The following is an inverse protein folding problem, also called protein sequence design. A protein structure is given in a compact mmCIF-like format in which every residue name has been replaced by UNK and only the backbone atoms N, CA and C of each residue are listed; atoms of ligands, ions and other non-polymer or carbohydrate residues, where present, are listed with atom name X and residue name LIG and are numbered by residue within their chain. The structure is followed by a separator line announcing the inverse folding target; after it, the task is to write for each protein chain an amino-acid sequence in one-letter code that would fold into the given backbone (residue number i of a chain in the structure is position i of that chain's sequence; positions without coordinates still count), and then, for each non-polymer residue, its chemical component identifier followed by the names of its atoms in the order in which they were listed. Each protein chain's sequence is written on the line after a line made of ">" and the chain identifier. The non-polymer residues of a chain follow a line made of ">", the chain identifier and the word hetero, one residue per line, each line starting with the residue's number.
data_IF_764164482512
#
_entry.id   IF_764164482512
#
_cell.length_a   1.000
_cell.length_b   1.000
_cell.length_c   1.000
_cell.angle_alpha   90.00
_cell.angle_beta   90.00
_cell.angle_gamma   90.00
#
_symmetry.space_group_name_H-M   'P 1'
#
loop_
_entity.id
_entity.type
_entity.pdbx_description
1 polymer ?
#
# COMPACT_ATOMS: atom_id res chain seq x y z
N UNK A 1 10.41 7.63 3.78
CA UNK A 1 11.44 8.29 2.22
C UNK A 1 10.34 8.61 1.09
N UNK A 2 10.72 9.84 0.65
CA UNK A 2 9.87 10.22 -0.26
C UNK A 2 10.23 10.24 -1.84
N UNK A 3 9.78 9.69 -2.62
CA UNK A 3 10.22 9.84 -4.58
C UNK A 3 9.40 10.63 -4.74
N UNK A 4 9.64 11.97 -5.33
CA UNK A 4 8.79 12.75 -6.45
C UNK A 4 9.36 12.93 -7.55
N UNK A 5 8.89 13.63 -8.34
CA UNK A 5 9.05 13.46 -9.70
C UNK A 5 8.00 14.12 -11.00
N UNK A 6 8.29 14.07 -12.08
CA UNK A 6 6.97 14.65 -12.75
C UNK A 6 6.50 13.38 -13.52
N UNK A 7 5.10 13.35 -13.98
CA UNK A 7 4.90 12.24 -14.10
C UNK A 7 5.49 11.68 -15.72
N UNK A 8 5.05 10.21 -15.76
CA UNK A 8 5.60 9.49 -16.93
C UNK A 8 7.45 9.08 -16.25
N UNK A 9 8.36 9.34 -15.33
CA UNK A 9 9.60 8.50 -14.96
C UNK A 9 9.42 7.70 -13.73
N UNK A 10 8.54 6.52 -14.35
CA UNK A 10 8.18 5.22 -13.49
C UNK A 10 8.33 5.08 -12.12
N UNK A 11 7.69 6.25 -11.26
CA UNK A 11 7.45 5.89 -9.86
C UNK A 11 7.18 4.57 -9.41
N UNK A 12 5.49 4.19 -10.20
CA UNK A 12 4.97 2.67 -9.66
C UNK A 12 5.96 1.83 -10.16
N UNK A 13 6.83 1.90 -11.16
CA UNK A 13 7.79 0.75 -11.24
C UNK A 13 8.91 0.78 -10.03
N UNK A 14 9.09 1.61 -8.86
CA UNK A 14 9.78 1.37 -8.06
C UNK A 14 8.72 0.92 -7.05
N UNK A 15 7.80 0.96 -6.91
CA UNK A 15 6.66 0.25 -6.08
C UNK A 15 6.84 -1.15 -6.86
N UNK A 16 6.50 -1.54 -7.71
CA UNK A 16 6.45 -3.08 -8.65
C UNK A 16 8.05 -3.75 -7.96
N UNK A 17 9.25 -3.00 -7.92
CA UNK A 17 10.43 -3.50 -7.87
C UNK A 17 10.90 -3.82 -6.27
N UNK A 18 10.29 -2.76 -5.25
CA UNK A 18 10.61 -3.20 -3.64
C UNK A 18 9.11 -4.37 -3.41
N UNK A 19 7.96 -4.99 -4.62
CA UNK A 19 7.07 -5.72 -4.03
C UNK A 19 8.15 -7.11 -4.60
N UNK A 20 8.56 -7.01 -5.77
CA UNK A 20 9.39 -8.27 -6.75
C UNK A 20 10.24 -8.47 -5.25
N UNK A 21 10.75 -7.61 -4.63
CA UNK A 21 12.06 -7.73 -3.74
C UNK A 21 11.48 -8.50 -2.53
N UNK A 22 10.17 -7.94 -1.84
CA UNK A 22 10.12 -8.57 -0.65
C UNK A 22 9.14 -10.22 -0.91
N UNK A 23 8.80 -10.39 -2.01
CA UNK A 23 8.04 -11.54 -2.89
C UNK A 23 9.83 -12.25 -2.46
N UNK A 24 10.81 -12.21 -3.17
CA UNK A 24 12.18 -13.09 -3.44
C UNK A 24 12.31 -13.67 -2.02
N UNK A 25 12.23 -12.55 -1.00
CA UNK A 25 12.81 -13.17 0.34
C UNK A 25 11.81 -13.98 1.32
N UNK A 26 10.71 -13.73 0.05
CA UNK A 26 8.98 -14.63 0.93
C UNK A 26 8.12 -14.09 1.82
N UNK A 27 8.85 -12.52 2.43
CA UNK A 27 7.66 -11.79 2.91
C UNK A 27 6.80 -10.85 2.56
N UNK A 28 6.03 -11.49 1.51
CA UNK A 28 4.97 -10.88 0.77
C UNK A 28 3.79 -10.07 1.84
N UNK A 29 3.59 -10.37 2.71
CA UNK A 29 2.73 -9.66 3.30
C UNK A 29 3.26 -8.46 4.12
N UNK A 30 4.77 -8.16 3.84
CA UNK A 30 5.78 -7.16 4.83
C UNK A 30 4.96 -5.64 4.00
N UNK A 31 4.31 -5.57 2.83
CA UNK A 31 4.25 -4.62 2.02
C UNK A 31 2.57 -4.16 2.22
N UNK A 32 2.18 -3.12 2.40
CA UNK A 32 0.62 -2.80 1.90
C UNK A 32 0.97 -1.66 1.07
N UNK A 33 0.14 -1.36 -0.22
CA UNK A 33 0.24 -0.46 -1.43
C UNK A 33 -1.10 0.30 -1.20
N UNK A 34 -0.82 1.34 -0.85
CA UNK A 34 -2.13 2.62 -1.25
C UNK A 34 -1.99 3.54 -2.02
N UNK A 35 -3.00 4.20 -2.61
CA UNK A 35 -3.09 4.79 -3.56
C UNK A 35 -3.87 6.08 -2.67
N UNK A 36 -4.19 7.71 -2.88
CA UNK A 36 -5.39 8.42 -3.01
C UNK A 36 -6.60 8.02 -3.80
N UNK A 37 -6.36 7.43 -4.98
CA UNK A 37 -7.53 7.86 -5.58
C UNK A 37 -7.65 5.93 -6.24
N UNK A 38 -9.12 5.81 -6.62
CA UNK A 38 -8.97 4.18 -6.81
C UNK A 38 -8.41 3.81 -8.55
N UNK A 39 -8.28 4.59 -9.22
CA UNK A 39 -7.49 4.96 -10.26
C UNK A 39 -5.80 4.44 -10.41
N UNK A 40 -5.42 5.17 -9.04
CA UNK A 40 -3.95 4.78 -9.20
C UNK A 40 -3.74 3.46 -8.44
N UNK A 41 -4.93 2.95 -7.12
CA UNK A 41 -4.79 2.11 -6.80
C UNK A 41 -4.62 0.66 -8.05
N UNK A 42 -5.47 1.08 -8.85
CA UNK A 42 -5.34 -0.18 -10.31
C UNK A 42 -3.90 -0.39 -10.60
N UNK A 43 -3.47 1.05 -10.79
CA UNK A 43 -2.43 0.93 -11.41
C UNK A 43 -1.08 0.07 -10.35
N UNK A 44 -0.86 0.16 -8.97
CA UNK A 44 -0.19 0.09 -8.06
C UNK A 44 -0.25 -1.28 -7.50
N UNK A 45 -1.85 -1.83 -7.77
CA UNK A 45 -2.16 -3.25 -6.92
C UNK A 45 -2.70 -3.00 -6.44
N UNK A 46 -3.36 -2.38 -4.99
CA UNK A 46 -3.52 -2.08 -3.90
C UNK A 46 -4.84 -1.38 -3.26
N UNK A 47 -5.26 -1.20 -2.35
CA UNK A 47 -6.13 -0.31 -1.59
C UNK A 47 -5.72 1.44 -1.75
N UNK A 48 -7.00 1.98 -1.62
CA UNK A 48 -7.50 3.38 -1.68
C UNK A 48 -7.02 4.16 -0.22
N UNK A 49 -6.07 4.84 0.27
CA UNK A 49 -5.75 5.19 1.31
C UNK A 49 -6.87 5.24 2.27
N UNK A 50 -8.07 6.47 2.17
CA UNK A 50 -9.41 6.04 3.05
C UNK A 50 -9.76 4.73 3.10
N UNK A 51 -10.15 3.30 2.03
CA UNK A 51 -10.19 2.55 2.82
C UNK A 51 -8.99 1.38 3.31
N UNK A 52 -8.06 1.94 3.06
CA UNK A 52 -6.99 1.15 4.40
C UNK A 52 -7.32 2.12 6.07
N UNK A 53 -7.05 3.24 5.80
CA UNK A 53 -7.51 3.80 7.45
C UNK A 53 -8.90 3.35 7.88
N UNK A 54 -9.58 3.35 6.83
CA UNK A 54 -11.44 2.50 7.87
C UNK A 54 -10.89 1.01 8.22
N UNK A 55 -10.41 0.35 7.78
CA UNK A 55 -9.79 -0.84 7.92
C UNK A 55 -8.68 -1.48 9.04
N UNK A 56 -8.22 -0.01 9.40
CA UNK A 56 -7.15 -0.05 10.47
C UNK A 56 -8.03 0.36 12.29
N UNK A 57 -8.99 1.56 11.98
CA UNK A 57 -9.97 1.98 12.55
C UNK A 57 -10.84 1.28 13.46
N UNK A 58 -12.00 0.65 12.13
CA UNK A 58 -12.28 -1.11 12.44
C UNK A 58 -11.42 -1.71 13.20
N UNK A 59 -10.29 -2.17 13.44
CA UNK A 59 -9.57 -3.48 13.44
C UNK A 59 -8.84 -3.14 15.28
N UNK A 60 -8.81 -1.80 15.36
CA UNK A 60 -8.34 -1.13 16.68
C UNK A 60 -9.51 -0.96 17.23
N UNK A 61 -10.69 -0.94 16.96
CA UNK A 61 -11.82 -0.78 18.01
C UNK A 61 -12.33 -2.45 17.95
N UNK A 62 -12.22 -3.51 17.27
CA UNK A 62 -12.18 -4.72 17.76
C UNK A 62 -11.33 -5.45 18.89
N UNK A 63 -10.10 -5.01 19.00
CA UNK A 63 -8.89 -5.28 20.21
C UNK A 63 -9.20 -4.17 21.21
N UNK A 64 -9.94 -3.05 21.28
CA UNK A 64 -10.15 -2.74 22.33
C UNK A 64 -11.43 -3.32 22.82
N UNK A 65 -12.36 -4.16 22.60
CA UNK A 65 -13.37 -4.88 22.69
C UNK A 65 -12.96 -5.85 23.53
N UNK A 66 -12.44 -6.77 23.14
CA UNK A 66 -11.36 -8.06 23.59
C UNK A 66 -10.87 -7.86 24.65
N UNK A 67 -10.23 -6.61 25.35
CA UNK A 67 -9.09 -6.65 26.81
C UNK A 67 -10.40 -5.74 27.71
#
# INVERSE_FOLDING_TARGET
>A
MFLGGEGGTGKSRVIEAVEALCNSWGHRLSIVKTALTGKATTIIGGKTLASFILALERGLSTVDLEN
#
